data_IF_001904591737
#
_entry.id   IF_001904591737
#
_cell.length_a   1.000
_cell.length_b   1.000
_cell.length_c   1.000
_cell.angle_alpha   90.00
_cell.angle_beta   90.00
_cell.angle_gamma   90.00
#
_symmetry.space_group_name_H-M   'P 1'
#
loop_
_entity.id
_entity.type
_entity.pdbx_description
1 polymer ?
#
# COMPACT_ATOMS: atom_id res chain seq x y z
N UNK A 1 -9.17 -14.64 12.92
CA UNK A 1 -8.32 -14.28 11.91
C UNK A 1 -8.71 -15.45 10.94
N UNK A 2 -8.93 -15.16 9.76
CA UNK A 2 -9.14 -16.26 8.64
C UNK A 2 -8.24 -16.55 8.21
N UNK A 3 -7.96 -17.99 7.83
CA UNK A 3 -6.22 -17.83 7.13
C UNK A 3 -6.23 -17.67 5.55
N UNK A 4 -7.04 -16.94 5.51
CA UNK A 4 -6.65 -16.13 3.95
C UNK A 4 -5.92 -15.35 3.57
N UNK A 5 -4.33 -15.61 3.79
CA UNK A 5 -3.43 -15.19 3.45
C UNK A 5 -2.77 -15.96 2.11
N UNK A 6 -2.88 -14.87 1.28
CA UNK A 6 -2.56 -15.16 -0.44
C UNK A 6 -1.36 -15.29 -0.14
N UNK A 7 -0.60 -16.29 -0.50
CA UNK A 7 0.54 -17.07 -0.85
C UNK A 7 1.59 -15.93 -1.73
N UNK A 8 2.22 -15.39 -1.16
CA UNK A 8 3.14 -14.26 -2.33
C UNK A 8 4.02 -14.69 -3.01
N UNK A 9 4.08 -15.12 -4.22
CA UNK A 9 4.60 -16.13 -4.99
C UNK A 9 5.43 -15.28 -5.85
N UNK A 10 6.51 -15.09 -4.97
CA UNK A 10 7.73 -13.89 -6.27
C UNK A 10 7.78 -14.64 -7.75
N UNK A 11 7.86 -14.38 -8.51
CA UNK A 11 7.93 -14.83 -9.86
C UNK A 11 9.36 -13.93 -10.51
N UNK A 12 9.67 -14.30 -11.13
CA UNK A 12 10.49 -13.66 -12.05
C UNK A 12 10.07 -13.87 -13.07
N UNK A 13 9.27 -12.55 -13.58
CA UNK A 13 8.74 -12.48 -14.89
C UNK A 13 9.55 -12.69 -16.04
N UNK A 14 10.63 -11.74 -16.06
CA UNK A 14 11.39 -11.79 -17.23
C UNK A 14 11.82 -12.87 -17.79
N UNK A 15 12.04 -13.93 -16.81
CA UNK A 15 12.42 -15.12 -17.17
C UNK A 15 11.46 -16.30 -17.52
N UNK A 16 10.68 -15.69 -17.37
CA UNK A 16 8.89 -17.07 -17.69
C UNK A 16 8.64 -16.56 -19.25
N UNK A 17 7.46 -17.63 -19.23
CA UNK A 17 7.08 -17.60 -20.87
C UNK A 17 5.90 -17.05 -21.03
N UNK A 18 5.87 -16.26 -19.64
CA UNK A 18 4.18 -15.66 -19.85
C UNK A 18 4.32 -13.94 -19.85
N UNK A 19 3.72 -13.69 -20.80
CA UNK A 19 3.73 -11.86 -20.82
C UNK A 19 3.21 -11.17 -19.54
N UNK A 20 3.86 -9.74 -19.17
CA UNK A 20 3.51 -8.98 -18.04
C UNK A 20 2.62 -8.74 -18.07
N UNK A 21 1.29 -8.33 -19.44
CA UNK A 21 -0.22 -7.68 -19.12
C UNK A 21 -0.60 -9.08 -19.08
N UNK A 22 -0.57 -10.24 -19.17
CA UNK A 22 -1.39 -11.48 -18.77
C UNK A 22 -1.17 -11.95 -17.22
N UNK A 23 -0.43 -11.86 -16.83
CA UNK A 23 0.25 -11.74 -15.50
C UNK A 23 -0.11 -11.18 -14.57
N UNK A 24 -0.04 -9.59 -14.66
CA UNK A 24 -0.14 -8.30 -14.28
C UNK A 24 -1.13 -7.55 -14.52
N UNK A 25 -2.25 -7.86 -14.70
CA UNK A 25 -3.48 -7.22 -15.48
C UNK A 25 -3.51 -5.98 -14.82
N UNK A 26 -3.95 -4.82 -15.30
CA UNK A 26 -3.93 -3.49 -15.17
C UNK A 26 -2.28 -2.92 -14.48
N UNK A 27 -1.36 -3.48 -13.91
CA UNK A 27 0.05 -2.94 -13.80
C UNK A 27 0.37 -1.66 -14.07
N UNK A 28 -0.45 -1.28 -15.52
CA UNK A 28 0.40 -0.43 -16.11
C UNK A 28 -0.62 0.91 -15.43
N UNK A 29 -1.68 0.75 -14.62
CA UNK A 29 -2.33 1.73 -14.11
C UNK A 29 -2.35 1.89 -12.87
N UNK A 30 -1.51 1.08 -11.93
CA UNK A 30 -1.06 1.44 -10.90
C UNK A 30 0.13 2.48 -10.77
N UNK A 31 1.01 1.53 -11.96
CA UNK A 31 2.03 3.04 -12.21
C UNK A 31 1.57 4.35 -12.77
N UNK A 32 1.17 4.11 -13.92
CA UNK A 32 0.47 5.83 -13.92
C UNK A 32 -0.35 6.38 -12.94
N UNK A 33 -0.79 5.73 -11.96
CA UNK A 33 -1.67 6.27 -10.70
C UNK A 33 -0.86 6.90 -9.84
N UNK A 34 0.57 6.17 -9.38
CA UNK A 34 1.75 6.13 -8.50
C UNK A 34 2.61 7.87 -9.53
N UNK A 35 2.62 7.99 -10.63
CA UNK A 35 3.46 8.88 -11.13
C UNK A 35 2.23 10.38 -11.51
N UNK A 36 1.22 9.70 -11.35
CA UNK A 36 -0.08 11.14 -11.17
C UNK A 36 0.28 11.54 -10.09
N UNK A 37 0.39 10.99 -8.79
CA UNK A 37 0.05 11.23 -7.36
C UNK A 37 1.70 11.98 -7.45
N UNK A 38 2.96 11.47 -7.55
CA UNK A 38 3.94 12.27 -7.11
C UNK A 38 3.92 13.77 -7.73
N UNK A 39 3.90 12.82 -9.31
CA UNK A 39 3.58 14.73 -9.73
C UNK A 39 2.58 15.98 -9.77
N UNK A 40 1.79 15.96 -8.89
CA UNK A 40 0.58 16.48 -8.71
C UNK A 40 1.15 16.65 -7.57
N UNK A 41 0.54 15.53 -6.22
CA UNK A 41 -0.12 16.40 -4.86
C UNK A 41 1.85 16.43 -4.28
N UNK A 42 2.72 15.52 -4.70
CA UNK A 42 4.42 15.83 -3.87
C UNK A 42 5.29 16.31 -4.41
N UNK A 43 4.49 17.41 -5.54
CA UNK A 43 5.15 17.84 -6.92
C UNK A 43 6.47 19.10 -5.71
N UNK A 44 7.77 18.71 -6.10
CA UNK A 44 9.05 19.65 -5.24
C UNK A 44 8.83 19.41 -3.58
N UNK A 45 8.22 18.28 -3.23
CA UNK A 45 8.02 18.26 -1.31
C UNK A 45 8.69 16.86 -1.36
N UNK A 46 8.97 15.64 -2.71
CA UNK A 46 9.86 14.56 -2.65
C UNK A 46 10.76 14.72 -1.73
N UNK A 47 10.93 14.83 -0.86
CA UNK A 47 12.07 14.00 0.49
C UNK A 47 12.34 12.78 0.63
N UNK A 48 13.52 12.10 -0.34
CA UNK A 48 14.01 10.41 -0.05
C UNK A 48 13.59 9.84 1.12
N UNK A 49 13.90 10.99 2.21
CA UNK A 49 13.75 9.98 3.82
C UNK A 49 12.15 9.61 4.14
N UNK A 50 11.19 10.10 3.01
CA UNK A 50 9.56 9.94 3.34
C UNK A 50 9.28 8.94 2.33
N UNK A 51 9.99 8.71 1.56
CA UNK A 51 9.91 7.70 0.36
C UNK A 51 8.82 6.51 1.00
N UNK A 52 8.52 5.52 2.07
CA UNK A 52 7.86 4.63 2.56
C UNK A 52 6.98 5.08 2.87
N UNK A 53 6.47 6.03 3.43
CA UNK A 53 5.30 7.06 4.22
C UNK A 53 4.44 7.63 2.94
N UNK A 54 5.11 7.97 1.60
CA UNK A 54 4.24 8.47 0.73
C UNK A 54 4.13 6.62 -0.21
N UNK A 55 4.72 6.04 0.19
CA UNK A 55 4.26 4.40 -0.58
C UNK A 55 2.74 4.07 0.21
N UNK A 56 2.54 4.24 1.72
CA UNK A 56 1.94 3.56 2.80
C UNK A 56 0.41 4.59 2.28
N UNK A 57 0.75 6.03 2.36
CA UNK A 57 -0.22 6.50 1.79
C UNK A 57 -0.87 6.44 0.66
N UNK A 58 0.10 5.98 -0.59
CA UNK A 58 -0.43 5.65 -1.97
C UNK A 58 -1.37 4.16 -1.86
N UNK A 59 -0.65 3.49 -1.07
CA UNK A 59 -1.50 2.04 -0.79
C UNK A 59 -2.78 2.66 -0.35
N UNK A 60 -3.11 3.29 0.36
CA UNK A 60 -4.08 3.51 1.63
C UNK A 60 -5.24 3.90 0.18
N UNK A 61 -4.55 5.41 0.03
CA UNK A 61 -5.89 5.99 -1.20
C UNK A 61 -6.19 4.93 -2.35
N UNK A 62 -4.97 4.10 -3.15
CA UNK A 62 -5.55 3.13 -3.97
C UNK A 62 -6.66 1.86 -3.65
N UNK A 63 -6.18 1.35 -2.47
CA UNK A 63 -6.82 0.66 -1.47
C UNK A 63 -8.38 0.74 -1.48
N UNK A 64 -8.29 2.00 -0.87
CA UNK A 64 -9.91 2.64 -0.43
C UNK A 64 -10.42 3.28 -1.65
N UNK A 65 -10.03 3.41 -2.67
CA UNK A 65 -11.09 4.40 -3.82
C UNK A 65 -12.43 3.53 -4.17
N UNK A 66 -12.20 2.31 -3.92
CA UNK A 66 -13.36 1.14 -4.28
C UNK A 66 -14.20 0.62 -3.01
N UNK A 67 -13.53 1.19 -2.20
CA UNK A 67 -13.89 0.54 -1.17
C UNK A 67 -15.91 1.02 -0.35
N UNK A 68 -16.49 -0.07 -1.12
CA UNK A 68 -18.34 0.10 -0.82
C UNK A 68 -18.52 1.04 0.43
N UNK A 69 -17.66 0.59 1.68
CA UNK A 69 -18.32 0.70 3.07
C UNK A 69 -17.02 1.94 3.99
N UNK A 70 -16.73 2.80 3.31
CA UNK A 70 -15.84 3.94 3.92
C UNK A 70 -15.89 4.07 5.46
N UNK A 71 -16.87 3.58 6.35
CA UNK A 71 -17.14 3.86 7.29
C UNK A 71 -16.51 2.92 8.65
N UNK A 72 -16.13 1.65 7.36
CA UNK A 72 -15.46 0.54 8.59
C UNK A 72 -14.04 1.02 8.78
N UNK A 73 -13.27 2.51 8.10
CA UNK A 73 -12.25 2.76 8.31
C UNK A 73 -12.46 2.71 10.03
N UNK A 74 -13.49 3.82 10.16
CA UNK A 74 -13.04 3.87 11.81
C UNK A 74 -13.38 2.51 12.34
N UNK A 75 -14.24 1.91 12.14
CA UNK A 75 -14.12 0.69 12.57
C UNK A 75 -13.00 -0.11 12.71
N UNK A 76 -12.82 -0.67 11.57
CA UNK A 76 -11.25 -1.47 11.35
C UNK A 76 -10.18 -0.55 12.28
N UNK A 77 -9.92 0.89 12.39
CA UNK A 77 -9.11 1.64 13.16
C UNK A 77 -9.67 1.18 14.80
N UNK A 78 -10.78 1.13 15.07
CA UNK A 78 -10.90 1.00 16.59
C UNK A 78 -10.50 -0.79 16.58
N UNK A 79 -10.90 -1.30 16.17
CA UNK A 79 -10.38 -2.35 16.34
C UNK A 79 -8.95 -2.73 16.22
N UNK A 80 -7.92 -2.13 15.43
CA UNK A 80 -6.66 -2.41 15.68
C UNK A 80 -6.39 -1.35 16.98
N UNK A 81 -6.69 -0.58 17.09
CA UNK A 81 -6.62 -0.10 18.74
C UNK A 81 -6.63 -0.75 19.75
N UNK A 82 -8.24 -1.46 19.54
CA UNK A 82 -8.21 -2.93 20.69
C UNK A 82 -6.80 -3.67 20.51
N UNK A 83 -7.13 -4.79 19.52
CA UNK A 83 -6.08 -5.26 19.23
C UNK A 83 -4.54 -5.18 19.46
N UNK A 84 -4.45 -4.13 19.21
CA UNK A 84 -2.91 -3.74 19.56
C UNK A 84 -2.61 -3.74 21.02
N UNK A 85 -1.17 -3.65 21.41
CA UNK A 85 -0.71 -3.60 22.54
C UNK A 85 -0.43 -1.83 22.36
N UNK A 86 -0.23 -1.57 23.73
CA UNK A 86 0.00 0.52 24.19
C UNK A 86 1.25 0.30 23.34
N UNK A 87 1.67 0.91 22.37
CA UNK A 87 2.93 1.38 21.68
C UNK A 87 3.69 2.51 21.98
N UNK A 88 4.39 2.71 22.11
CA UNK A 88 5.57 4.20 22.67
C UNK A 88 5.99 5.05 21.46
N UNK A 89 6.04 6.01 21.39
CA UNK A 89 6.30 6.85 20.17
C UNK A 89 7.86 6.02 19.57
N UNK A 90 9.04 5.96 20.81
CA UNK A 90 9.95 5.41 20.33
C UNK A 90 10.00 4.20 19.67
N UNK A 91 9.12 3.59 20.08
CA UNK A 91 8.99 1.65 19.02
C UNK A 91 8.48 2.14 17.45
N UNK A 92 7.57 3.11 17.46
CA UNK A 92 6.76 3.50 16.07
C UNK A 92 8.15 3.84 15.38
N UNK A 93 8.91 4.67 15.56
CA UNK A 93 10.28 5.23 15.02
C UNK A 93 11.20 4.64 14.72
N UNK A 94 10.95 3.56 15.60
CA UNK A 94 12.32 2.70 15.50
C UNK A 94 12.39 1.57 14.38
N UNK A 95 11.76 1.48 13.48
CA UNK A 95 11.32 0.50 12.27
C UNK A 95 11.38 0.99 11.14
N UNK A 96 12.80 0.81 10.19
CA UNK A 96 13.21 1.61 8.87
C UNK A 96 12.15 0.91 7.88
#
# INVERSE_FOLDING_TARGET
MDQRGYPHLAMNLSSSPWNASEVMPAVNRVASLVKRRWLGTHQGVMAPEHLQAYLNEFTFRFNRRNSQEPGLLFYRLLEHAVVTGPTTYGELTSHP
#
